data_IF_964137224715
#
_entry.id   IF_964137224715
#
_cell.length_a   1.000
_cell.length_b   1.000
_cell.length_c   1.000
_cell.angle_alpha   90.00
_cell.angle_beta   90.00
_cell.angle_gamma   90.00
#
_symmetry.space_group_name_H-M   'P 1'
#
loop_
_entity.id
_entity.type
_entity.pdbx_description
1 polymer ?
#
# COMPACT_ATOMS: atom_id res chain seq x y z
N UNK A 1 8.16 19.29 -1.79
CA UNK A 1 6.73 19.08 -0.71
C UNK A 1 7.19 17.38 -0.13
N UNK A 2 7.24 17.77 1.24
CA UNK A 2 7.29 16.65 1.62
C UNK A 2 6.54 15.67 2.34
N UNK A 3 6.06 14.79 2.12
CA UNK A 3 4.83 13.83 2.78
C UNK A 3 5.24 13.29 4.28
N UNK A 4 4.05 13.21 5.20
CA UNK A 4 4.68 12.06 6.05
C UNK A 4 3.37 11.07 6.15
N UNK A 5 3.27 9.82 6.04
CA UNK A 5 3.31 8.51 5.53
C UNK A 5 2.37 8.10 7.12
N UNK A 6 1.52 8.10 7.31
CA UNK A 6 0.65 7.41 8.61
C UNK A 6 -0.70 6.79 8.60
N UNK A 7 -1.11 6.27 9.47
CA UNK A 7 -2.51 5.26 9.53
C UNK A 7 -3.52 6.69 9.39
N UNK A 8 -4.43 6.12 8.59
CA UNK A 8 -5.62 6.15 8.53
C UNK A 8 -6.34 7.33 9.71
N UNK A 9 -6.93 8.10 9.96
CA UNK A 9 -7.68 8.81 11.17
C UNK A 9 -8.84 9.08 10.65
N UNK A 10 -9.85 9.58 11.76
CA UNK A 10 -10.77 10.05 11.34
C UNK A 10 -11.11 11.44 10.97
N UNK A 11 -10.24 12.36 11.79
CA UNK A 11 -9.88 13.52 11.48
C UNK A 11 -9.17 13.93 9.97
N UNK A 12 -8.53 12.81 9.10
CA UNK A 12 -7.87 13.09 7.49
C UNK A 12 -8.93 13.64 6.65
N UNK A 13 -8.59 14.55 6.25
CA UNK A 13 -9.72 15.09 5.35
C UNK A 13 -9.40 14.42 3.69
N UNK A 14 -10.66 13.68 3.68
CA UNK A 14 -10.22 12.70 2.34
C UNK A 14 -11.26 12.78 1.33
N UNK A 15 -12.27 14.29 1.55
CA UNK A 15 -13.54 14.51 0.67
C UNK A 15 -12.88 14.92 -0.88
N UNK A 16 -11.63 15.49 -0.62
CA UNK A 16 -11.24 16.16 -1.83
C UNK A 16 -10.09 15.46 -2.36
N UNK A 17 -9.98 14.21 -2.29
CA UNK A 17 -8.83 13.06 -2.90
C UNK A 17 -9.49 13.06 -4.21
N UNK A 18 -8.97 12.79 -4.91
CA UNK A 18 -9.43 12.65 -6.62
C UNK A 18 -7.88 11.56 -7.03
N UNK A 19 -7.57 10.68 -7.05
CA UNK A 19 -6.59 10.01 -7.67
C UNK A 19 -7.00 9.93 -9.17
N UNK A 20 -8.19 9.90 -10.08
CA UNK A 20 -8.28 9.78 -11.40
C UNK A 20 -9.30 8.40 -11.28
N UNK A 21 -9.21 7.78 -10.35
CA UNK A 21 -9.83 6.35 -10.56
C UNK A 21 -10.90 6.50 -9.18
N UNK A 22 -12.40 6.08 -9.94
CA UNK A 22 -13.79 6.44 -9.69
C UNK A 22 -13.46 5.12 -7.84
N UNK A 23 -13.58 4.17 -8.12
CA UNK A 23 -13.65 3.26 -7.36
C UNK A 23 -12.68 3.48 -6.59
N UNK A 24 -11.37 3.66 -6.55
CA UNK A 24 -10.28 4.28 -5.59
C UNK A 24 -10.44 5.41 -4.58
N UNK A 25 -11.07 6.23 -5.51
CA UNK A 25 -11.62 7.76 -4.43
C UNK A 25 -12.82 6.86 -3.73
N UNK A 26 -13.53 6.67 -3.90
CA UNK A 26 -14.79 6.46 -3.49
C UNK A 26 -14.56 4.95 -2.07
N UNK A 27 -13.58 4.37 -2.52
CA UNK A 27 -12.59 3.35 -1.22
C UNK A 27 -12.29 4.27 -0.21
N UNK A 28 -11.46 5.12 -0.47
CA UNK A 28 -10.56 6.09 0.31
C UNK A 28 -11.82 6.78 1.52
N UNK A 29 -12.94 7.81 0.78
CA UNK A 29 -13.32 8.61 1.20
C UNK A 29 -14.83 8.02 1.54
N UNK A 30 -15.22 6.76 1.72
CA UNK A 30 -16.60 6.12 1.96
C UNK A 30 -16.29 4.77 2.86
N UNK A 31 -15.17 4.20 2.46
CA UNK A 31 -15.00 2.85 3.34
C UNK A 31 -13.71 2.17 4.28
N UNK A 32 -12.43 3.13 3.78
CA UNK A 32 -11.32 2.11 4.25
C UNK A 32 -11.44 3.05 5.64
N UNK A 33 -12.09 3.71 6.41
CA UNK A 33 -11.88 4.04 8.01
C UNK A 33 -12.69 3.09 8.40
N UNK A 34 -14.32 2.99 7.74
CA UNK A 34 -14.85 1.48 8.52
C UNK A 34 -14.24 0.33 8.00
N UNK A 35 -13.56 -0.30 7.19
CA UNK A 35 -13.16 -1.20 7.32
C UNK A 35 -12.12 -1.00 8.19
N UNK A 36 -10.95 -0.15 8.60
CA UNK A 36 -10.02 -0.85 9.45
C UNK A 36 -11.16 -0.67 10.81
N UNK A 37 -12.41 -0.27 11.17
CA UNK A 37 -12.58 -0.07 12.63
C UNK A 37 -13.42 -2.22 12.81
N UNK A 38 -13.55 -2.55 11.54
CA UNK A 38 -13.98 -3.74 11.48
C UNK A 38 -13.11 -4.77 11.25
N UNK A 39 -11.88 -4.72 11.14
CA UNK A 39 -10.51 -5.73 11.22
C UNK A 39 -10.26 -6.08 9.46
N UNK A 40 -11.37 -5.66 9.00
CA UNK A 40 -11.25 -5.80 7.30
C UNK A 40 -9.50 -5.31 6.24
N UNK A 41 -8.84 -4.39 7.36
CA UNK A 41 -7.82 -3.98 6.49
C UNK A 41 -7.43 -2.63 7.64
N UNK A 42 -5.92 -2.08 7.00
CA UNK A 42 -5.65 -1.17 7.67
C UNK A 42 -5.18 0.03 5.97
N UNK A 43 -5.50 1.19 6.33
CA UNK A 43 -5.24 2.09 5.35
C UNK A 43 -4.15 3.01 5.85
N UNK A 44 -3.02 3.19 5.13
CA UNK A 44 -2.35 4.83 5.40
C UNK A 44 -2.06 5.59 4.44
N UNK A 45 -2.24 6.72 4.88
CA UNK A 45 -2.25 7.71 4.06
C UNK A 45 -1.08 8.56 4.13
N UNK A 46 -0.40 9.16 3.31
CA UNK A 46 0.33 10.44 3.00
C UNK A 46 -0.28 11.69 2.95
N UNK A 47 0.07 12.59 4.20
CA UNK A 47 -0.54 13.72 4.17
C UNK A 47 0.75 14.85 3.86
N UNK A 48 0.38 15.76 3.35
CA UNK A 48 1.45 16.77 2.80
C UNK A 48 1.68 17.06 4.50
N UNK A 49 3.26 18.02 4.28
CA UNK A 49 3.48 18.65 5.37
C UNK A 49 3.36 19.87 5.12
N UNK A 50 2.12 20.74 5.76
CA UNK A 50 1.85 22.45 5.59
C UNK A 50 2.99 23.05 6.96
N UNK A 51 4.41 23.44 6.05
CA UNK A 51 5.22 24.82 6.59
C UNK A 51 4.28 25.05 7.11
N UNK A 52 4.10 25.06 8.80
CA UNK A 52 3.00 25.87 9.93
C UNK A 52 4.18 26.96 9.87
N UNK A 53 3.65 28.14 9.32
CA UNK A 53 4.15 29.83 9.50
C UNK A 53 4.02 29.80 10.89
N UNK A 54 4.82 29.80 12.05
CA UNK A 54 4.45 30.62 13.24
C UNK A 54 4.20 31.82 13.38
N UNK A 55 2.91 32.16 13.07
CA UNK A 55 2.79 33.56 13.35
C UNK A 55 2.62 34.20 15.08
N UNK A 56 3.66 34.77 15.63
CA UNK A 56 3.96 34.74 16.72
C UNK A 56 2.49 35.03 17.60
N UNK A 57 1.72 34.32 18.45
CA UNK A 57 0.32 34.40 19.06
C UNK A 57 -0.43 33.42 18.92
N UNK A 58 -0.54 32.28 18.04
CA UNK A 58 -1.60 31.31 18.37
C UNK A 58 -0.70 30.23 18.66
N UNK A 59 -1.33 29.75 19.79
CA UNK A 59 -1.01 28.56 20.56
C UNK A 59 -1.37 27.23 19.58
N UNK A 60 -0.20 26.65 19.18
CA UNK A 60 -0.36 25.57 18.23
C UNK A 60 -1.14 24.30 18.96
N UNK A 61 -2.38 24.13 18.69
CA UNK A 61 -3.33 23.37 19.01
C UNK A 61 -3.15 22.03 17.51
N UNK A 62 -2.13 22.04 17.00
CA UNK A 62 -1.88 21.31 15.84
C UNK A 62 -1.55 19.72 16.29
N UNK A 63 -2.63 18.63 16.48
CA UNK A 63 -2.80 17.26 16.62
C UNK A 63 -1.85 16.92 14.79
N UNK A 64 -1.23 17.36 14.37
CA UNK A 64 -0.69 17.17 13.10
C UNK A 64 -1.09 16.57 11.68
N UNK A 65 -2.90 16.55 11.80
CA UNK A 65 -3.27 15.59 11.02
C UNK A 65 -4.02 17.02 10.14
N UNK A 66 -3.95 17.84 10.19
CA UNK A 66 -4.28 19.09 8.92
C UNK A 66 -4.21 19.35 8.13
N UNK A 67 -3.35 18.01 7.45
CA UNK A 67 -2.79 18.32 5.81
C UNK A 67 -3.62 17.90 4.68
N UNK A 68 -3.91 18.07 3.75
CA UNK A 68 -5.00 16.73 2.57
C UNK A 68 -4.13 15.96 2.06
N UNK A 69 -4.98 14.83 2.12
CA UNK A 69 -4.02 13.56 1.99
C UNK A 69 -3.74 13.50 0.29
N UNK A 70 -2.65 13.48 -0.05
CA UNK A 70 -1.93 12.97 -0.99
C UNK A 70 -2.01 11.79 -1.79
N UNK A 71 -1.96 10.59 -1.00
CA UNK A 71 -1.87 9.59 -1.41
C UNK A 71 -2.26 8.53 -0.52
N UNK A 72 -2.52 7.31 -0.80
CA UNK A 72 -2.90 6.14 0.20
C UNK A 72 -3.27 4.89 -0.48
N UNK A 73 -2.77 4.13 0.56
CA UNK A 73 -2.80 2.43 0.04
C UNK A 73 -3.28 1.96 1.35
N UNK A 74 -3.81 0.41 1.25
CA UNK A 74 -4.15 -0.55 1.67
C UNK A 74 -3.65 -1.76 2.40
N UNK A 75 -3.31 -2.46 3.35
CA UNK A 75 -3.05 -3.87 3.75
C UNK A 75 -4.18 -4.41 3.75
N UNK A 76 -4.60 -5.74 3.91
CA UNK A 76 -5.42 -6.41 4.43
C UNK A 76 -4.47 -8.33 4.48
N UNK A 77 -4.78 -8.89 5.44
CA UNK A 77 -4.41 -10.35 5.54
C UNK A 77 -4.87 -10.87 3.83
N UNK A 78 -4.28 -11.85 3.14
CA UNK A 78 -4.84 -12.39 1.49
C UNK A 78 -4.42 -14.13 1.98
N UNK A 79 -4.73 -14.64 1.13
CA UNK A 79 -4.04 -16.08 0.95
C UNK A 79 -4.02 -16.09 -1.01
N UNK A 80 -2.95 -16.53 -1.13
CA UNK A 80 -2.84 -17.22 -2.84
C UNK A 80 -2.78 -19.53 -2.73
N UNK A 81 -3.44 -19.54 -3.67
CA UNK A 81 -3.87 -20.75 -3.97
C UNK A 81 -2.72 -21.34 -4.53
N UNK A 82 -2.21 -22.34 -3.79
CA UNK A 82 -0.60 -23.03 -3.72
C UNK A 82 -0.81 -23.17 -5.91
N UNK A 83 -1.58 -23.55 -6.60
CA UNK A 83 -1.86 -24.07 -8.15
C UNK A 83 -1.20 -22.13 -8.62
N UNK A 84 -2.00 -21.38 -8.28
CA UNK A 84 -1.79 -20.06 -9.08
C UNK A 84 -0.27 -19.18 -8.47
N UNK A 85 0.12 -19.63 -7.51
CA UNK A 85 1.49 -19.14 -6.89
C UNK A 85 2.79 -19.31 -8.16
N UNK A 86 3.57 -18.47 -8.54
CA UNK A 86 4.18 -18.23 -9.34
C UNK A 86 4.91 -19.49 -9.64
N UNK A 87 5.21 -19.88 -10.70
CA UNK A 87 6.08 -21.15 -11.02
C UNK A 87 7.35 -21.55 -10.86
N UNK A 88 8.43 -20.55 -10.72
CA UNK A 88 9.45 -20.69 -10.11
C UNK A 88 9.85 -20.96 -8.50
N UNK A 89 8.23 -19.58 -7.75
CA UNK A 89 8.25 -19.56 -6.63
C UNK A 89 7.71 -21.51 -6.01
N UNK A 90 6.77 -21.62 -6.92
CA UNK A 90 5.82 -22.65 -6.35
C UNK A 90 7.08 -24.38 -6.69
N UNK A 91 8.45 -24.30 -7.84
CA UNK A 91 9.12 -24.88 -7.44
C UNK A 91 10.36 -25.64 -6.60
N UNK A 92 9.71 -23.97 -5.28
CA UNK A 92 10.67 -24.11 -4.12
C UNK A 92 11.04 -25.47 -3.45
N UNK A 93 11.90 -26.26 -3.32
CA UNK A 93 11.75 -27.54 -2.77
C UNK A 93 10.90 -27.21 -0.86
N UNK A 94 10.33 -28.01 -0.89
CA UNK A 94 10.01 -28.25 0.49
C UNK A 94 8.77 -27.04 0.39
N UNK A 95 8.25 -26.37 -0.18
CA UNK A 95 7.11 -25.71 -0.06
C UNK A 95 5.94 -26.59 0.29
N UNK A 96 5.26 -26.33 1.15
CA UNK A 96 3.84 -26.84 1.51
C UNK A 96 2.85 -26.91 0.35
N UNK A 97 1.78 -27.42 0.20
CA UNK A 97 0.67 -27.47 -0.94
C UNK A 97 -0.68 -27.00 -0.16
N UNK A 98 -0.51 -26.26 0.27
CA UNK A 98 -1.68 -25.58 0.91
C UNK A 98 -2.00 -24.04 0.68
N UNK A 99 -2.65 -23.27 0.58
CA UNK A 99 -2.95 -21.91 0.43
C UNK A 99 -2.08 -21.29 1.25
N UNK A 100 -1.22 -20.09 0.19
CA UNK A 100 -0.07 -19.27 1.13
C UNK A 100 -0.81 -18.15 1.29
N UNK A 101 -0.21 -18.44 2.62
CA UNK A 101 -0.63 -16.79 3.54
C UNK A 101 0.10 -15.65 3.08
N UNK A 102 -0.58 -14.62 2.61
CA UNK A 102 0.15 -13.01 2.35
C UNK A 102 -0.56 -11.53 2.99
N UNK A 103 0.19 -10.96 2.32
CA UNK A 103 -0.01 -9.86 2.80
C UNK A 103 -1.22 -8.98 1.10
N UNK A 104 -1.95 -8.60 1.51
CA UNK A 104 -2.90 -8.44 0.38
C UNK A 104 -2.81 -6.15 0.33
N UNK A 105 -1.86 -5.94 -0.58
CA UNK A 105 -2.10 -4.63 -0.77
C UNK A 105 -3.38 -4.47 -1.81
N UNK A 106 -4.46 -3.97 -1.29
CA UNK A 106 -5.88 -3.98 -1.70
C UNK A 106 -6.03 -2.49 -2.44
N UNK A 107 -5.55 -1.78 -2.01
CA UNK A 107 -5.61 0.09 -2.79
C UNK A 107 -4.11 0.56 -2.85
N UNK A 108 -4.14 1.29 -3.84
CA UNK A 108 -2.85 1.96 -4.13
C UNK A 108 -3.32 3.74 -4.90
N UNK A 109 -3.09 4.61 -4.14
CA UNK A 109 -3.73 5.74 -5.24
C UNK A 109 -3.26 7.01 -4.62
N UNK A 110 -2.86 7.91 -5.70
CA UNK A 110 -2.24 8.75 -5.46
C UNK A 110 -2.88 9.98 -6.24
N UNK A 111 -3.31 11.56 -5.21
CA UNK A 111 -4.10 12.21 -5.84
C UNK A 111 -3.61 13.06 -7.12
N UNK A 112 -4.45 14.06 -7.78
CA UNK A 112 -3.90 13.97 -9.36
C UNK A 112 -2.64 15.17 -9.23
N UNK A 113 -2.88 15.79 -8.08
CA UNK A 113 -1.87 17.04 -7.84
C UNK A 113 -0.56 16.45 -7.31
N UNK A 114 -0.24 15.30 -6.97
CA UNK A 114 0.76 14.79 -6.07
C UNK A 114 1.30 13.80 -7.03
N UNK A 115 0.73 13.33 -8.63
CA UNK A 115 1.22 12.43 -9.41
C UNK A 115 2.34 13.11 -10.19
N UNK A 116 3.67 11.74 -10.55
CA UNK A 116 4.74 12.03 -10.99
C UNK A 116 5.76 12.95 -10.10
N UNK A 117 5.82 12.94 -9.32
CA UNK A 117 6.23 13.52 -8.14
C UNK A 117 6.49 12.43 -7.06
N UNK A 118 6.84 11.18 -7.39
CA UNK A 118 7.64 10.24 -6.70
C UNK A 118 7.00 9.43 -5.41
N UNK A 119 5.50 10.16 -5.12
CA UNK A 119 4.93 9.65 -4.30
C UNK A 119 4.43 8.44 -4.07
N UNK A 120 3.57 8.02 -5.65
CA UNK A 120 3.63 6.50 -5.75
C UNK A 120 4.61 5.24 -4.93
N UNK A 121 5.91 5.45 -5.81
CA UNK A 121 6.84 4.94 -5.01
C UNK A 121 7.08 4.81 -3.49
N UNK A 122 7.19 6.24 -3.12
CA UNK A 122 7.04 6.15 -1.39
C UNK A 122 6.04 5.40 -0.64
N UNK A 123 4.72 5.72 -1.01
CA UNK A 123 3.74 4.65 -1.12
C UNK A 123 3.89 2.80 -0.79
N UNK A 124 4.63 2.70 -2.00
CA UNK A 124 4.74 1.26 -1.99
C UNK A 124 5.76 1.15 -1.44
N UNK A 125 7.02 1.66 -1.27
CA UNK A 125 7.69 1.12 -0.35
C UNK A 125 7.42 1.01 1.15
N UNK A 126 6.83 1.80 1.12
CA UNK A 126 6.77 1.62 3.20
C UNK A 126 5.88 0.88 3.27
N UNK A 127 4.98 0.46 2.16
CA UNK A 127 3.51 -0.66 1.90
C UNK A 127 4.31 -1.91 2.21
N UNK A 128 5.87 -2.13 1.30
CA UNK A 128 6.61 -3.25 1.65
C UNK A 128 7.14 -3.48 2.59
N UNK A 129 7.74 -2.80 3.23
CA UNK A 129 7.75 -2.55 4.54
C UNK A 129 6.89 -2.61 5.70
N UNK A 130 5.83 -2.06 5.50
CA UNK A 130 5.06 -3.12 6.74
C UNK A 130 4.51 -3.84 6.43
N UNK A 131 4.49 -4.45 5.08
CA UNK A 131 4.33 -5.79 5.19
C UNK A 131 5.52 -6.88 5.41
N UNK A 132 6.63 -6.78 5.23
CA UNK A 132 7.74 -7.53 5.41
C UNK A 132 7.57 -7.64 6.96
N UNK A 133 7.38 -6.22 7.75
CA UNK A 133 7.37 -6.47 9.31
C UNK A 133 6.14 -7.55 9.66
N UNK A 134 4.75 -6.95 9.13
CA UNK A 134 3.99 -7.95 9.35
C UNK A 134 3.93 -9.12 9.29
N UNK A 135 4.45 -9.60 8.61
CA UNK A 135 5.44 -11.14 7.77
C UNK A 135 6.04 -12.02 8.79
N UNK A 136 6.61 -11.43 10.13
CA UNK A 136 7.51 -11.29 10.73
C UNK A 136 6.86 -12.33 12.13
N UNK A 137 5.64 -11.44 12.22
CA UNK A 137 4.51 -11.73 13.49
C UNK A 137 3.40 -12.65 12.93
N UNK A 138 3.16 -12.75 11.90
CA UNK A 138 1.95 -13.62 11.63
C UNK A 138 2.45 -14.54 10.33
N UNK A 139 3.33 -14.45 9.89
CA UNK A 139 3.62 -15.24 8.95
C UNK A 139 3.07 -15.07 7.74
N UNK A 140 3.75 -14.30 6.79
CA UNK A 140 2.97 -14.18 5.23
C UNK A 140 4.42 -14.54 4.33
N UNK A 141 4.39 -14.88 3.17
CA UNK A 141 5.65 -15.69 2.00
C UNK A 141 5.60 -14.76 0.97
N UNK A 142 4.37 -13.75 0.90
CA UNK A 142 4.26 -12.57 -0.16
C UNK A 142 3.48 -11.30 -0.07
N UNK A 143 3.77 -10.27 -0.65
CA UNK A 143 3.02 -9.40 -1.08
C UNK A 143 2.09 -9.90 -2.42
N UNK A 144 0.75 -9.84 -2.37
CA UNK A 144 -0.25 -9.53 -3.43
C UNK A 144 -0.90 -8.69 -4.06
N UNK A 145 -1.26 -8.19 -4.90
CA UNK A 145 -1.84 -7.04 -5.22
C UNK A 145 -2.72 -7.45 -6.44
N UNK A 146 -3.67 -7.14 -6.87
CA UNK A 146 -4.56 -6.79 -8.27
C UNK A 146 -4.71 -5.83 -8.95
N UNK A 147 -3.71 -5.81 -10.39
CA UNK A 147 -3.51 -4.36 -10.84
C UNK A 147 -4.66 -3.75 -11.68
N UNK A 148 -5.35 -2.80 -11.23
CA UNK A 148 -6.31 -2.26 -11.82
C UNK A 148 -6.24 -1.95 -13.27
N UNK A 149 -5.40 -1.77 -13.72
CA UNK A 149 -5.17 -1.26 -15.14
C UNK A 149 -3.48 -2.02 -15.63
N UNK A 150 -3.50 -2.00 -16.89
CA UNK A 150 -1.72 -2.11 -17.63
C UNK A 150 -0.94 -1.21 -16.94
N UNK A 151 -1.55 0.12 -16.95
CA UNK A 151 -0.47 1.42 -16.48
C UNK A 151 0.06 0.64 -15.01
N UNK A 152 -1.00 0.03 -14.16
CA UNK A 152 -0.82 -0.22 -12.74
C UNK A 152 0.31 -1.46 -12.77
N UNK A 153 -0.14 -2.72 -13.65
CA UNK A 153 0.86 -4.08 -13.88
C UNK A 153 2.02 -3.35 -13.99
N UNK A 154 2.48 -2.99 -14.82
CA UNK A 154 3.97 -2.09 -15.11
C UNK A 154 4.27 -1.14 -14.25
N UNK A 155 3.88 -0.42 -13.48
CA UNK A 155 4.39 0.32 -12.33
C UNK A 155 5.26 -1.16 -10.86
N UNK A 156 3.84 -1.68 -10.72
CA UNK A 156 4.32 -3.23 -9.80
C UNK A 156 5.82 -4.36 -10.16
N UNK A 157 5.64 -4.23 -11.62
CA UNK A 157 6.63 -4.80 -12.11
C UNK A 157 7.98 -4.70 -12.35
N UNK A 158 7.99 -3.16 -12.52
CA UNK A 158 8.91 -2.20 -11.99
C UNK A 158 9.82 -2.91 -10.90
N UNK A 159 8.99 -2.92 -9.45
CA UNK A 159 9.72 -2.89 -8.19
C UNK A 159 9.86 -4.86 -8.19
N UNK A 160 9.56 -5.87 -9.32
CA UNK A 160 9.84 -6.83 -8.41
C UNK A 160 8.78 -7.48 -8.73
N UNK A 161 7.58 -7.05 -8.72
CA UNK A 161 6.19 -8.16 -8.80
C UNK A 161 6.17 -9.11 -9.99
N UNK A 162 5.81 -10.27 -9.78
CA UNK A 162 5.89 -10.82 -11.06
C UNK A 162 4.61 -11.98 -11.17
N UNK A 163 4.26 -11.65 -12.20
CA UNK A 163 2.26 -12.56 -12.62
C UNK A 163 2.14 -13.29 -11.95
N UNK A 164 0.76 -14.11 -11.31
CA UNK A 164 0.63 -15.60 -10.88
C UNK A 164 0.10 -16.24 -12.16
N UNK A 165 -0.66 -17.60 -12.03
CA UNK A 165 -0.93 -17.86 -13.28
C UNK A 165 -2.46 -17.93 -12.86
N UNK A 166 -2.91 -17.53 -12.40
CA UNK A 166 -4.78 -17.44 -12.22
C UNK A 166 -4.91 -16.36 -13.06
N UNK A 167 -4.26 -14.74 -12.98
CA UNK A 167 -4.73 -13.63 -13.60
C UNK A 167 -3.73 -12.76 -14.57
N UNK A 168 -3.49 -12.26 -15.17
CA UNK A 168 -2.24 -11.51 -15.55
C UNK A 168 -1.88 -10.43 -14.77
N UNK A 169 -2.96 -10.07 -13.95
CA UNK A 169 -3.28 -8.57 -13.17
C UNK A 169 -3.37 -9.01 -11.81
N UNK A 170 -3.14 -10.26 -11.48
CA UNK A 170 -2.51 -10.50 -9.60
C UNK A 170 -1.06 -10.81 -10.28
N UNK A 171 -0.58 -10.11 -9.53
CA UNK A 171 0.78 -9.84 -8.97
C UNK A 171 1.10 -10.42 -7.81
N UNK A 172 2.47 -11.25 -7.22
CA UNK A 172 3.19 -11.89 -6.31
C UNK A 172 4.64 -10.67 -6.50
N UNK A 173 4.81 -10.57 -5.04
CA UNK A 173 6.17 -9.98 -4.61
C UNK A 173 6.41 -11.01 -3.67
N UNK A 174 7.75 -11.67 -3.74
CA UNK A 174 7.66 -12.55 -2.25
C UNK A 174 8.52 -11.84 -1.19
N UNK A 175 8.55 -12.29 0.09
CA UNK A 175 8.72 -11.33 1.47
C UNK A 175 10.58 -11.32 1.46
N UNK A 176 11.32 -12.62 0.60
CA UNK A 176 12.84 -12.33 0.53
C UNK A 176 13.09 -11.22 -0.98
N UNK A 177 12.05 -11.29 -1.73
CA UNK A 177 12.86 -9.41 -2.79
C UNK A 177 12.32 -8.85 -2.06
N UNK A 178 11.25 -8.47 -1.21
CA UNK A 178 10.97 -7.25 -0.29
C UNK A 178 11.71 -6.78 0.50
N UNK A 179 12.31 -7.74 1.39
CA UNK A 179 13.23 -7.48 1.90
C UNK A 179 14.73 -7.01 1.57
N UNK A 180 15.06 -7.89 0.17
CA UNK A 180 16.15 -7.41 -0.57
C UNK A 180 15.91 -5.89 -1.06
N UNK A 181 14.79 -5.09 -1.50
CA UNK A 181 14.56 -4.20 -1.91
C UNK A 181 14.42 -2.79 -0.93
N UNK A 182 14.01 -3.20 0.26
CA UNK A 182 14.43 -2.56 1.74
C UNK A 182 15.96 -2.11 1.87
N UNK A 183 16.87 -3.76 1.95
CA UNK A 183 17.94 -3.49 2.09
C UNK A 183 19.15 -2.51 1.20
N UNK A 184 18.45 -2.59 0.07
CA UNK A 184 19.12 -2.02 -0.77
C UNK A 184 18.55 -0.38 -0.91
N UNK A 185 17.59 -0.12 -0.30
CA UNK A 185 17.26 1.31 0.27
C UNK A 185 18.07 2.39 0.99
N UNK A 186 18.81 1.41 2.04
CA UNK A 186 19.11 1.96 2.74
C UNK A 186 20.33 2.36 2.88
#
# INVERSE_FOLDING_TARGET
MSFRIEKLQKEHKVEKFDCGARDQNRYLQEFAWQNMQLGYGVTYVAVENVAVEESPGDVASGDGTSGNVAGFYSLAAGHVEFENLPEDFRDTEGLPRYPAPTVLLGQLGVDLSAQGKGLGKALLAHAIETAVQVSEVVGAVAIEVHAATEQAREFYRQYGFVQMQDSPDHLFLSMEVGRSLIEAAR
#
